data_IF_950988265096
#
_entry.id   IF_950988265096
#
_cell.length_a   1.000
_cell.length_b   1.000
_cell.length_c   1.000
_cell.angle_alpha   90.00
_cell.angle_beta   90.00
_cell.angle_gamma   90.00
#
_symmetry.space_group_name_H-M   'P 1'
#
loop_
_entity.id
_entity.type
_entity.pdbx_description
1 polymer ?
#
# COMPACT_ATOMS: atom_id res chain seq x y z
N UNK A 1 15.45 -29.79 12.06
CA UNK A 1 15.58 -28.39 11.45
C UNK A 1 14.58 -27.57 11.58
N UNK A 2 15.33 -26.60 12.13
CA UNK A 2 14.90 -24.65 12.32
C UNK A 2 14.33 -23.97 11.10
N UNK A 3 13.50 -24.56 10.34
CA UNK A 3 13.61 -23.38 9.00
C UNK A 3 13.25 -22.26 9.41
N UNK A 4 14.19 -21.28 9.22
CA UNK A 4 14.19 -20.06 9.58
C UNK A 4 14.00 -19.20 8.51
N UNK A 5 12.91 -18.63 8.70
CA UNK A 5 11.76 -17.85 7.57
C UNK A 5 12.65 -16.90 6.73
N UNK A 6 13.81 -16.60 7.54
CA UNK A 6 14.86 -15.57 7.18
C UNK A 6 15.41 -15.93 5.68
N UNK A 7 15.86 -17.02 5.67
CA UNK A 7 16.25 -17.64 4.23
C UNK A 7 15.84 -18.10 3.08
N UNK A 8 14.25 -17.93 3.29
CA UNK A 8 13.55 -18.78 2.23
C UNK A 8 13.14 -17.67 1.14
N UNK A 9 13.55 -17.77 -0.12
CA UNK A 9 13.40 -17.32 -1.26
C UNK A 9 12.00 -16.92 -1.13
N UNK A 10 11.46 -15.03 -1.60
CA UNK A 10 10.22 -14.82 -2.26
C UNK A 10 9.20 -15.85 -2.50
N UNK A 11 9.82 -16.31 -3.73
CA UNK A 11 9.17 -17.56 -4.28
C UNK A 11 9.03 -18.89 -3.70
N UNK A 12 9.97 -18.80 -3.09
CA UNK A 12 9.23 -20.05 -2.08
C UNK A 12 7.94 -19.60 -0.90
N UNK A 13 7.99 -18.75 -0.45
CA UNK A 13 7.27 -17.86 0.82
C UNK A 13 5.85 -17.63 -0.06
N UNK A 14 5.84 -17.44 -1.08
CA UNK A 14 4.44 -17.13 -2.18
C UNK A 14 3.57 -18.25 -2.22
N UNK A 15 5.09 -19.37 -2.88
CA UNK A 15 4.54 -20.85 -3.03
C UNK A 15 4.12 -21.61 -2.08
N UNK A 16 4.75 -21.47 -0.98
CA UNK A 16 3.99 -22.13 0.58
C UNK A 16 3.03 -21.28 1.02
N UNK A 17 2.89 -19.96 1.08
CA UNK A 17 1.30 -19.48 1.36
C UNK A 17 0.21 -19.99 0.65
N UNK A 18 0.78 -20.01 -0.96
CA UNK A 18 -0.81 -20.71 -1.95
C UNK A 18 -0.32 -22.15 -1.69
N UNK A 19 0.14 -23.34 -1.62
CA UNK A 19 -0.02 -24.49 -0.91
C UNK A 19 -0.69 -24.51 0.39
N UNK A 20 -0.68 -24.16 1.72
CA UNK A 20 -1.17 -23.68 2.95
C UNK A 20 -2.45 -23.39 2.76
N UNK A 21 -2.85 -22.56 1.81
CA UNK A 21 -4.40 -22.09 1.70
C UNK A 21 -4.94 -23.29 0.66
N UNK A 22 -4.16 -23.84 -0.33
CA UNK A 22 -4.84 -25.20 -1.10
C UNK A 22 -5.27 -26.43 -0.23
N UNK A 23 -4.48 -26.83 0.71
CA UNK A 23 -4.78 -27.72 1.85
C UNK A 23 -6.47 -28.26 2.31
N UNK A 24 -6.69 -27.09 3.56
CA UNK A 24 -7.76 -26.58 3.46
C UNK A 24 -9.03 -27.25 2.38
N UNK A 25 -9.04 -26.54 1.69
CA UNK A 25 -9.37 -26.36 0.51
C UNK A 25 -9.79 -27.84 -0.27
N UNK A 26 -8.61 -28.79 -0.15
CA UNK A 26 -8.96 -30.01 -0.67
C UNK A 26 -9.86 -30.80 0.73
N UNK A 27 -9.07 -30.68 1.74
CA UNK A 27 -9.83 -31.44 3.11
C UNK A 27 -11.27 -31.23 2.85
N UNK A 28 -11.58 -30.22 2.43
CA UNK A 28 -12.81 -29.68 2.35
C UNK A 28 -13.79 -30.24 0.99
N UNK A 29 -13.04 -30.55 0.16
CA UNK A 29 -13.66 -31.18 -0.88
C UNK A 29 -13.85 -32.86 -0.41
N UNK A 30 -12.71 -33.46 0.02
CA UNK A 30 -12.53 -34.66 0.04
C UNK A 30 -13.65 -35.37 1.46
N UNK A 31 -13.92 -34.35 2.28
CA UNK A 31 -14.91 -34.60 3.53
C UNK A 31 -16.56 -34.48 2.87
N UNK A 32 -16.95 -33.33 2.27
CA UNK A 32 -17.91 -33.10 1.38
C UNK A 32 -18.20 -33.98 0.22
N UNK A 33 -17.77 -34.70 -0.17
CA UNK A 33 -17.63 -36.02 -1.33
C UNK A 33 -17.74 -37.46 -0.31
N UNK A 34 -17.27 -37.88 0.89
CA UNK A 34 -17.15 -38.63 1.71
C UNK A 34 -18.37 -38.38 2.32
N UNK A 35 -19.18 -37.34 2.80
CA UNK A 35 -20.93 -37.27 3.39
C UNK A 35 -21.88 -37.48 2.41
N UNK A 36 -21.84 -37.03 1.27
CA UNK A 36 -22.71 -37.00 0.17
C UNK A 36 -23.20 -38.50 -0.42
N UNK A 37 -21.95 -39.10 -0.51
CA UNK A 37 -21.84 -40.50 -0.78
C UNK A 37 -22.34 -41.64 0.88
N UNK A 38 -22.07 -41.12 1.86
CA UNK A 38 -22.89 -41.95 2.96
C UNK A 38 -24.03 -41.91 2.84
N UNK A 39 -24.61 -40.50 3.21
CA UNK A 39 -26.00 -40.39 3.44
C UNK A 39 -27.02 -40.62 2.41
N UNK A 40 -26.35 -40.86 0.97
CA UNK A 40 -27.72 -40.99 -0.34
C UNK A 40 -27.59 -42.58 -0.06
N UNK A 41 -26.36 -43.65 -0.07
CA UNK A 41 -26.45 -44.86 0.09
C UNK A 41 -27.70 -45.54 1.20
N UNK A 42 -26.99 -45.03 2.70
CA UNK A 42 -27.99 -45.34 3.51
C UNK A 42 -29.83 -45.00 3.55
N UNK A 43 -29.76 -43.87 2.83
CA UNK A 43 -31.01 -43.37 2.69
C UNK A 43 -31.73 -44.18 1.80
N UNK A 44 -31.68 -44.55 0.74
CA UNK A 44 -32.24 -45.66 -0.11
C UNK A 44 -32.55 -46.81 0.21
N UNK A 45 -31.29 -47.66 0.64
CA UNK A 45 -31.93 -48.76 1.50
C UNK A 45 -32.86 -48.45 2.65
N UNK A 46 -32.63 -47.91 3.23
CA UNK A 46 -33.74 -47.75 4.26
C UNK A 46 -35.20 -47.09 3.82
N UNK A 47 -35.60 -46.17 2.74
CA UNK A 47 -36.79 -46.15 2.14
C UNK A 47 -37.26 -47.56 1.57
N UNK A 48 -36.52 -48.04 1.26
CA UNK A 48 -36.80 -49.63 0.22
C UNK A 48 -37.53 -50.75 1.33
N UNK A 49 -36.96 -50.54 2.48
CA UNK A 49 -37.35 -51.75 3.37
C UNK A 49 -38.30 -51.30 4.00
N UNK A 50 -38.74 -49.37 4.34
CA UNK A 50 -39.73 -49.26 4.80
C UNK A 50 -41.38 -49.38 3.71
N UNK A 51 -40.96 -49.12 2.76
CA UNK A 51 -41.98 -49.19 1.61
C UNK A 51 -42.42 -50.92 1.24
N UNK A 52 -41.26 -52.10 1.70
CA UNK A 52 -41.86 -53.15 1.37
C UNK A 52 -42.33 -53.26 2.98
N UNK A 53 -42.02 -53.34 3.66
CA UNK A 53 -42.51 -53.36 5.57
C UNK A 53 -44.25 -53.03 5.54
N UNK A 54 -44.96 -51.56 4.88
CA UNK A 54 -45.98 -51.08 4.85
C UNK A 54 -46.62 -51.90 3.76
N UNK A 55 -45.98 -52.22 2.75
CA UNK A 55 -47.30 -53.17 1.86
C UNK A 55 -47.43 -54.49 2.31
N UNK A 56 -45.88 -55.27 3.07
CA UNK A 56 -46.79 -56.10 4.24
C UNK A 56 -48.02 -56.34 4.79
N UNK A 57 -47.85 -55.12 5.82
CA UNK A 57 -48.82 -54.70 6.43
C UNK A 57 -50.20 -54.81 5.88
N UNK A 58 -50.89 -53.82 4.67
CA UNK A 58 -51.44 -53.65 3.59
C UNK A 58 -51.99 -54.86 3.65
N UNK A 59 -50.99 -55.43 3.19
CA UNK A 59 -51.74 -57.09 2.12
C UNK A 59 -52.12 -58.20 3.47
N UNK A 60 -51.33 -57.69 4.50
CA UNK A 60 -52.17 -58.87 5.40
C UNK A 60 -53.58 -57.82 6.42
N UNK A 61 -53.79 -57.25 5.98
CA UNK A 61 -54.89 -56.40 6.76
C UNK A 61 -56.00 -56.50 5.74
N UNK A 62 -55.72 -56.44 4.46
CA UNK A 62 -56.89 -57.16 3.44
C UNK A 62 -57.16 -59.25 3.08
N UNK A 63 -55.83 -59.82 3.61
CA UNK A 63 -56.12 -61.03 4.01
C UNK A 63 -57.09 -61.01 5.30
N UNK A 64 -56.86 -60.52 6.16
CA UNK A 64 -57.88 -60.58 7.46
C UNK A 64 -59.48 -60.06 7.16
N UNK A 65 -59.80 -59.38 6.50
CA UNK A 65 -61.26 -59.62 5.51
C UNK A 65 -61.78 -60.51 4.57
N UNK A 66 -60.46 -60.95 4.03
CA UNK A 66 -61.08 -62.28 3.23
C UNK A 66 -60.92 -63.33 4.13
N UNK A 67 -60.44 -63.80 4.81
CA UNK A 67 -60.47 -64.59 6.14
C UNK A 67 -62.12 -64.63 6.77
N UNK A 68 -62.36 -63.45 6.95
CA UNK A 68 -63.69 -62.84 7.57
C UNK A 68 -65.09 -63.59 7.01
N UNK A 69 -64.18 -62.84 5.61
CA UNK A 69 -65.52 -63.34 4.73
C UNK A 69 -65.82 -64.84 4.49
N UNK A 70 -64.58 -65.24 3.95
CA UNK A 70 -64.72 -66.91 4.01
C UNK A 70 -64.71 -67.57 5.07
N UNK A 71 -64.85 -67.69 6.11
CA UNK A 71 -65.37 -67.88 7.31
C UNK A 71 -66.97 -67.75 7.30
N UNK A 72 -67.40 -66.73 7.40
CA UNK A 72 -68.96 -66.24 7.36
C UNK A 72 -69.66 -67.03 6.00
N UNK A 73 -69.02 -66.94 5.04
CA UNK A 73 -69.58 -67.73 3.92
C UNK A 73 -69.56 -68.95 3.89
N UNK A 74 -68.82 -69.94 4.70
CA UNK A 74 -68.86 -71.44 5.09
C UNK A 74 -69.57 -71.47 6.03
N UNK A 75 -69.94 -70.87 7.13
CA UNK A 75 -70.96 -70.88 8.23
C UNK A 75 -72.78 -71.23 7.56
N UNK A 76 -72.49 -70.50 6.47
CA UNK A 76 -73.77 -70.10 5.84
C UNK A 76 -74.02 -71.41 4.91
N UNK A 77 -73.31 -72.05 4.28
CA UNK A 77 -73.51 -72.70 2.47
C UNK A 77 -72.46 -74.15 3.02
N UNK A 78 -71.66 -74.41 3.81
CA UNK A 78 -71.12 -75.73 4.40
C UNK A 78 -70.15 -76.44 3.10
N UNK A 79 -69.87 -76.02 2.15
CA UNK A 79 -69.19 -76.60 1.48
C UNK A 79 -67.49 -77.10 1.49
N UNK A 80 -67.03 -78.00 1.03
CA UNK A 80 -65.48 -78.41 1.10
C UNK A 80 -64.82 -77.25 0.98
N UNK A 81 -65.15 -76.64 -1.15
CA UNK A 81 -64.25 -75.85 -1.08
C UNK A 81 -64.25 -74.23 -0.47
N UNK A 82 -65.17 -74.07 0.04
CA UNK A 82 -65.28 -72.75 1.12
C UNK A 82 -64.75 -73.07 2.21
N UNK A 83 -64.39 -74.47 3.10
CA UNK A 83 -63.57 -75.13 3.93
C UNK A 83 -61.57 -74.92 3.45
N UNK A 84 -62.31 -75.15 2.72
CA UNK A 84 -60.40 -75.34 1.98
C UNK A 84 -59.65 -73.66 1.82
N UNK A 85 -61.01 -73.00 0.91
CA UNK A 85 -60.42 -71.53 0.99
C UNK A 85 -60.19 -70.75 2.04
N UNK A 86 -60.56 -70.71 3.42
CA UNK A 86 -61.27 -70.59 4.78
C UNK A 86 -59.80 -70.61 5.36
N UNK A 87 -59.08 -71.98 5.07
CA UNK A 87 -57.86 -72.77 5.18
C UNK A 87 -56.67 -72.17 4.95
N UNK A 88 -57.02 -72.07 2.95
CA UNK A 88 -55.42 -71.59 3.06
C UNK A 88 -55.47 -69.65 3.22
N UNK A 89 -56.30 -68.85 3.21
CA UNK A 89 -56.11 -67.30 3.58
C UNK A 89 -55.22 -67.75 5.23
N UNK A 90 -55.90 -68.82 6.13
CA UNK A 90 -55.42 -68.53 7.46
C UNK A 90 -54.52 -69.27 7.45
N UNK A 91 -53.68 -69.89 6.58
CA UNK A 91 -52.58 -70.58 6.40
C UNK A 91 -51.46 -69.44 5.83
N UNK A 92 -52.13 -68.54 4.74
CA UNK A 92 -51.20 -68.06 3.98
C UNK A 92 -51.00 -66.53 5.57
N UNK A 93 -52.19 -66.05 6.05
CA UNK A 93 -51.61 -65.06 6.93
C UNK A 93 -51.02 -65.43 8.12
N UNK A 94 -50.80 -66.87 8.68
CA UNK A 94 -50.08 -67.34 9.53
C UNK A 94 -48.28 -67.20 9.25
N UNK A 95 -47.98 -67.33 7.83
CA UNK A 95 -46.81 -67.58 6.96
C UNK A 95 -46.29 -66.10 6.46
N UNK A 96 -47.24 -65.16 6.43
CA UNK A 96 -47.17 -63.61 6.57
C UNK A 96 -46.24 -63.18 7.68
N UNK A 97 -47.29 -63.28 8.71
CA UNK A 97 -47.31 -63.07 9.62
C UNK A 97 -45.42 -63.38 10.85
N UNK A 98 -45.47 -64.40 9.77
CA UNK A 98 -43.99 -65.42 10.45
C UNK A 98 -42.73 -64.89 9.96
N UNK A 99 -42.94 -64.20 8.59
CA UNK A 99 -42.08 -63.73 8.34
C UNK A 99 -41.62 -62.00 8.76
N UNK A 100 -43.16 -61.79 8.52
CA UNK A 100 -42.85 -60.06 9.71
C UNK A 100 -42.16 -60.36 10.84
N UNK A 101 -43.07 -60.81 12.03
CA UNK A 101 -42.09 -60.96 13.02
C UNK A 101 -40.75 -61.48 13.04
N UNK A 102 -40.33 -62.12 11.70
CA UNK A 102 -38.84 -62.24 11.42
C UNK A 102 -37.77 -61.13 11.66
N UNK A 103 -38.56 -60.29 10.66
CA UNK A 103 -37.74 -59.23 10.24
C UNK A 103 -37.93 -57.93 11.37
N UNK A 104 -38.79 -58.26 12.21
CA UNK A 104 -39.28 -57.07 12.86
C UNK A 104 -39.17 -57.44 14.47
N UNK A 105 -38.49 -58.46 15.08
CA UNK A 105 -38.55 -58.86 16.72
C UNK A 105 -39.45 -58.42 17.77
N UNK A 106 -39.20 -57.28 17.50
CA UNK A 106 -39.77 -56.22 18.92
C UNK A 106 -41.15 -55.45 19.10
N UNK A 107 -42.29 -56.75 17.91
CA UNK A 107 -43.67 -56.21 17.97
C UNK A 107 -44.23 -57.75 19.23
N UNK A 108 -44.74 -56.98 20.30
CA UNK A 108 -45.38 -57.54 21.07
C UNK A 108 -46.47 -58.45 20.65
N UNK A 109 -47.75 -58.06 19.24
CA UNK A 109 -48.74 -59.01 19.28
C UNK A 109 -48.45 -59.69 18.37
N UNK A 110 -47.23 -60.04 18.01
CA UNK A 110 -46.62 -61.12 16.99
C UNK A 110 -47.50 -62.58 17.52
N UNK A 111 -46.83 -62.99 19.23
CA UNK A 111 -47.47 -64.75 19.72
C UNK A 111 -49.21 -64.23 19.74
N UNK A 112 -49.44 -63.17 19.98
CA UNK A 112 -50.83 -63.10 20.04
C UNK A 112 -52.07 -63.40 19.04
N UNK A 113 -51.77 -62.39 18.28
CA UNK A 113 -52.00 -62.54 16.60
C UNK A 113 -51.90 -64.49 16.13
N UNK A 114 -50.53 -64.79 16.05
CA UNK A 114 -50.99 -66.32 16.09
C UNK A 114 -51.34 -67.32 16.45
N UNK A 115 -51.53 -67.08 17.65
CA UNK A 115 -52.58 -67.98 18.52
C UNK A 115 -54.48 -68.07 18.29
N UNK A 116 -54.23 -66.76 17.92
CA UNK A 116 -55.85 -66.61 17.92
C UNK A 116 -56.06 -66.92 15.86
N UNK A 117 -55.39 -66.68 15.12
CA UNK A 117 -54.89 -67.31 13.69
C UNK A 117 -55.15 -69.27 14.01
N UNK A 118 -54.71 -69.69 15.01
CA UNK A 118 -54.03 -71.01 14.88
C UNK A 118 -55.40 -71.26 16.16
N UNK A 119 -55.68 -70.98 16.82
CA UNK A 119 -57.36 -70.84 16.77
C UNK A 119 -58.77 -70.92 16.14
N UNK A 120 -58.17 -69.85 15.26
CA UNK A 120 -59.51 -70.38 14.33
C UNK A 120 -59.31 -71.35 12.80
N UNK A 121 -58.06 -71.70 12.95
CA UNK A 121 -57.64 -72.72 12.04
C UNK A 121 -58.21 -73.79 13.14
N UNK A 122 -57.85 -74.29 14.19
CA UNK A 122 -58.52 -75.46 14.43
C UNK A 122 -60.11 -75.66 15.14
N UNK A 123 -60.48 -74.73 14.98
CA UNK A 123 -62.39 -74.66 14.81
C UNK A 123 -62.97 -75.17 13.56
N UNK A 124 -62.05 -75.30 12.37
CA UNK A 124 -62.67 -76.55 11.37
C UNK A 124 -62.17 -77.50 11.01
N UNK A 125 -61.94 -78.29 12.33
CA UNK A 125 -61.64 -79.19 12.95
C UNK A 125 -62.83 -80.03 13.04
N UNK A 126 -64.12 -78.99 13.74
CA UNK A 126 -65.24 -79.58 14.40
C UNK A 126 -66.74 -79.17 13.53
N UNK A 127 -67.20 -79.70 13.20
CA UNK A 127 -68.54 -79.30 12.20
C UNK A 127 -68.85 -77.40 12.95
N UNK A 128 -68.48 -76.42 12.55
CA UNK A 128 -68.82 -74.85 12.84
C UNK A 128 -70.59 -74.91 13.22
N UNK A 129 -70.72 -74.51 14.16
CA UNK A 129 -72.67 -74.40 14.33
C UNK A 129 -72.42 -72.97 14.55
N UNK A 130 -71.91 -72.27 14.69
CA UNK A 130 -71.96 -71.10 14.85
C UNK A 130 -70.53 -70.41 14.29
N UNK A 131 -70.71 -68.86 13.90
CA UNK A 131 -69.56 -67.97 13.69
C UNK A 131 -68.87 -67.85 14.98
N UNK A 132 -67.55 -67.67 14.58
CA UNK A 132 -66.20 -67.27 16.03
C UNK A 132 -66.17 -65.63 15.73
N UNK A 133 -66.99 -64.80 16.05
CA UNK A 133 -67.15 -64.10 16.37
C UNK A 133 -65.98 -62.97 16.57
N UNK A 134 -66.12 -63.33 18.26
CA UNK A 134 -65.12 -62.94 18.76
C UNK A 134 -63.99 -63.46 18.97
N UNK A 135 -63.82 -64.19 18.05
CA UNK A 135 -62.22 -64.79 17.41
C UNK A 135 -61.45 -63.79 16.18
N UNK A 136 -62.45 -63.53 15.40
CA UNK A 136 -62.27 -62.38 14.19
C UNK A 136 -62.48 -61.70 14.48
N UNK A 137 -63.08 -60.58 15.84
CA UNK A 137 -63.20 -59.27 16.06
C UNK A 137 -61.64 -59.60 16.67
N UNK A 138 -61.40 -60.50 17.67
CA UNK A 138 -59.47 -60.06 17.98
C UNK A 138 -58.45 -60.26 17.19
N UNK A 139 -58.78 -60.79 16.30
CA UNK A 139 -57.69 -61.25 14.93
C UNK A 139 -57.55 -59.73 14.35
N UNK A 140 -58.99 -59.47 13.71
CA UNK A 140 -59.15 -57.85 13.08
C UNK A 140 -58.27 -56.80 13.98
N UNK A 141 -58.21 -56.53 15.32
CA UNK A 141 -58.22 -55.59 16.40
C UNK A 141 -56.70 -55.83 16.41
N UNK A 142 -56.13 -56.94 16.85
CA UNK A 142 -54.63 -57.29 16.59
C UNK A 142 -53.91 -56.96 15.63
N UNK A 143 -54.29 -57.09 14.61
CA UNK A 143 -54.29 -56.63 13.20
C UNK A 143 -53.83 -55.23 12.82
N UNK A 144 -55.28 -54.43 13.27
CA UNK A 144 -54.76 -53.09 12.82
C UNK A 144 -54.01 -52.36 14.25
N UNK A 145 -53.69 -53.14 15.55
CA UNK A 145 -52.96 -52.76 16.18
C UNK A 145 -51.04 -52.87 16.11
N UNK A 146 -50.97 -54.06 15.15
CA UNK A 146 -49.87 -54.51 14.64
C UNK A 146 -49.11 -53.57 13.33
N UNK A 147 -50.34 -53.21 12.68
CA UNK A 147 -49.95 -52.11 11.62
C UNK A 147 -49.63 -51.19 12.20
N UNK A 148 -50.48 -50.22 13.17
CA UNK A 148 -49.87 -49.04 14.06
C UNK A 148 -48.28 -49.46 14.35
N UNK A 149 -48.24 -50.72 15.03
CA UNK A 149 -46.90 -50.31 15.66
C UNK A 149 -45.77 -50.42 14.57
N UNK A 150 -46.07 -50.89 13.65
CA UNK A 150 -45.06 -50.73 12.32
C UNK A 150 -44.71 -49.51 11.63
N UNK A 151 -46.14 -49.05 11.70
CA UNK A 151 -45.87 -46.68 11.48
C UNK A 151 -45.34 -46.15 12.84
N UNK A 152 -45.67 -46.52 13.86
CA UNK A 152 -45.01 -46.05 14.97
C UNK A 152 -43.38 -46.35 14.92
N UNK A 153 -42.45 -47.32 15.04
CA UNK A 153 -41.41 -47.85 14.58
C UNK A 153 -41.05 -47.42 13.44
N UNK A 154 -41.54 -47.18 12.32
CA UNK A 154 -41.43 -46.83 11.23
C UNK A 154 -40.91 -45.06 11.26
N UNK A 155 -42.09 -44.18 11.82
CA UNK A 155 -41.66 -42.97 12.07
C UNK A 155 -40.77 -42.60 12.99
N UNK A 156 -40.53 -43.29 14.06
CA UNK A 156 -39.13 -43.17 14.82
C UNK A 156 -37.78 -43.24 14.33
N UNK A 157 -37.83 -44.76 13.26
CA UNK A 157 -36.95 -44.73 12.50
C UNK A 157 -35.98 -43.43 11.46
N UNK A 158 -37.76 -42.71 10.97
CA UNK A 158 -37.23 -42.18 10.12
C UNK A 158 -36.77 -40.63 10.99
N UNK A 159 -37.20 -40.36 12.25
CA UNK A 159 -36.87 -39.06 12.89
C UNK A 159 -35.35 -38.94 13.44
N UNK A 160 -34.96 -40.69 13.88
CA UNK A 160 -33.72 -40.50 13.85
C UNK A 160 -32.56 -40.34 13.36
N UNK A 161 -33.04 -41.01 11.84
CA UNK A 161 -32.17 -40.73 10.59
C UNK A 161 -31.69 -39.16 10.21
N UNK A 162 -33.35 -37.77 10.26
CA UNK A 162 -33.21 -36.97 9.56
C UNK A 162 -32.38 -36.42 11.25
N UNK A 163 -32.35 -36.37 12.49
CA UNK A 163 -31.49 -36.35 13.18
C UNK A 163 -29.92 -36.54 12.96
N UNK A 164 -29.52 -37.85 12.59
CA UNK A 164 -28.34 -37.99 12.38
C UNK A 164 -28.03 -37.19 11.36
N UNK A 165 -28.49 -36.75 10.14
CA UNK A 165 -28.15 -35.61 8.88
C UNK A 165 -28.30 -34.97 9.33
N UNK A 166 -29.28 -34.06 10.17
CA UNK A 166 -28.98 -32.75 10.45
C UNK A 166 -27.65 -32.37 11.43
N UNK A 167 -27.83 -33.39 12.23
CA UNK A 167 -26.67 -33.28 13.26
C UNK A 167 -24.74 -33.45 12.64
N UNK A 168 -24.85 -34.37 11.48
CA UNK A 168 -23.77 -34.14 11.05
C UNK A 168 -23.24 -33.40 9.62
N UNK A 169 -24.83 -32.49 9.73
CA UNK A 169 -24.65 -31.09 8.70
C UNK A 169 -23.73 -29.71 9.29
N UNK A 170 -24.59 -29.85 11.05
CA UNK A 170 -23.54 -29.34 11.54
C UNK A 170 -22.59 -29.20 11.99
N UNK A 171 -21.93 -30.53 12.49
CA UNK A 171 -20.58 -30.53 12.57
C UNK A 171 -19.70 -30.20 11.52
N UNK A 172 -19.86 -30.62 9.93
CA UNK A 172 -19.44 -30.94 9.06
C UNK A 172 -19.19 -28.91 8.72
N UNK A 173 -20.68 -27.81 9.12
CA UNK A 173 -20.65 -26.72 8.87
C UNK A 173 -19.51 -26.04 9.79
N UNK A 174 -19.18 -26.35 11.34
CA UNK A 174 -18.48 -25.63 12.15
C UNK A 174 -17.23 -26.02 11.47
N UNK A 175 -16.60 -27.61 11.47
CA UNK A 175 -15.44 -27.79 10.84
C UNK A 175 -15.13 -26.90 9.39
N UNK A 176 -16.16 -27.19 8.57
CA UNK A 176 -15.36 -25.61 7.50
C UNK A 176 -15.55 -23.89 7.82
N UNK A 177 -16.18 -23.99 8.86
CA UNK A 177 -16.04 -22.63 9.29
C UNK A 177 -14.74 -22.61 10.29
N UNK A 178 -14.70 -23.19 11.02
CA UNK A 178 -13.03 -23.23 11.62
C UNK A 178 -11.95 -22.97 10.13
N UNK A 179 -12.09 -23.78 9.38
CA UNK A 179 -10.76 -24.22 8.33
C UNK A 179 -10.56 -23.02 7.92
N UNK A 180 -11.84 -22.41 7.21
CA UNK A 180 -11.87 -21.04 6.53
C UNK A 180 -11.33 -19.67 7.43
N UNK A 181 -11.57 -19.99 8.31
CA UNK A 181 -10.81 -19.04 9.33
C UNK A 181 -9.83 -19.00 9.66
N UNK A 182 -9.01 -20.35 9.70
CA UNK A 182 -7.77 -20.59 9.65
C UNK A 182 -6.79 -20.13 8.33
N UNK A 183 -7.50 -20.68 7.47
CA UNK A 183 -7.02 -19.84 6.14
C UNK A 183 -6.65 -18.57 5.85
N UNK A 184 -7.86 -17.39 6.70
CA UNK A 184 -7.98 -16.47 6.35
C UNK A 184 -6.95 -15.60 7.34
N UNK A 185 -6.59 -16.21 8.18
CA UNK A 185 -5.38 -15.86 9.48
C UNK A 185 -4.09 -16.05 9.09
N UNK A 186 -4.28 -17.28 8.19
CA UNK A 186 -2.69 -17.63 8.06
C UNK A 186 -2.58 -16.57 6.56
N UNK A 187 -3.64 -16.40 5.34
CA UNK A 187 -2.84 -15.24 4.36
C UNK A 187 -2.88 -14.18 5.29
N UNK A 188 -3.47 -13.23 5.97
CA UNK A 188 -3.30 -12.16 6.71
C UNK A 188 -1.94 -12.14 7.31
N UNK A 189 -1.23 -13.17 7.68
CA UNK A 189 -0.55 -13.12 8.45
C UNK A 189 0.73 -13.32 7.35
N UNK A 190 0.43 -13.98 6.31
CA UNK A 190 1.46 -14.17 4.87
C UNK A 190 1.62 -13.03 4.48
N UNK A 191 0.76 -12.25 4.26
CA UNK A 191 0.32 -10.88 3.33
C UNK A 191 1.32 -9.87 4.50
N UNK A 192 0.84 -9.90 6.08
CA UNK A 192 2.03 -9.06 5.59
C UNK A 192 3.27 -8.81 6.26
N UNK A 193 3.53 -10.27 6.29
CA UNK A 193 5.23 -10.82 6.37
C UNK A 193 5.93 -10.42 5.16
N UNK A 194 5.15 -10.60 4.08
CA UNK A 194 5.47 -9.97 2.60
C UNK A 194 5.52 -8.32 2.16
N UNK A 195 4.60 -7.35 2.34
CA UNK A 195 4.37 -6.14 2.08
C UNK A 195 5.36 -5.24 2.93
N UNK A 196 5.60 -5.86 4.11
CA UNK A 196 5.96 -4.62 5.41
C UNK A 196 7.51 -4.78 4.46
N UNK A 197 8.34 -5.41 4.51
CA UNK A 197 9.92 -5.45 3.75
C UNK A 197 9.77 -4.78 2.56
N UNK A 198 8.76 -4.44 1.65
CA UNK A 198 8.79 -3.50 0.28
C UNK A 198 8.46 -2.89 0.94
N UNK A 199 7.44 -1.93 1.57
CA UNK A 199 7.46 -0.11 2.34
C UNK A 199 8.41 0.05 2.91
N UNK A 200 8.98 -0.79 3.38
CA UNK A 200 10.73 -0.25 3.93
C UNK A 200 11.69 0.42 2.95
N UNK A 201 11.75 -0.86 1.79
CA UNK A 201 12.45 -0.59 0.58
C UNK A 201 12.07 0.93 -0.20
N UNK A 202 10.75 0.82 -0.26
CA UNK A 202 10.47 2.34 -0.84
C UNK A 202 10.74 3.17 -0.10
N UNK A 203 10.87 3.39 0.71
CA UNK A 203 11.37 4.64 2.10
C UNK A 203 12.85 4.51 1.99
N UNK A 204 13.52 3.78 2.00
CA UNK A 204 14.72 4.17 1.34
C UNK A 204 15.13 4.70 -0.26
N UNK A 205 14.45 4.17 -0.95
CA UNK A 205 14.32 4.60 -2.57
C UNK A 205 13.94 6.33 -2.32
N UNK A 206 12.99 6.61 -1.46
CA UNK A 206 12.52 7.68 -1.58
C UNK A 206 13.81 8.75 -1.11
N UNK A 207 14.31 8.26 0.52
CA UNK A 207 15.68 8.91 1.14
C UNK A 207 16.79 8.88 0.07
N UNK A 208 16.91 8.33 -0.96
CA UNK A 208 17.74 8.68 -1.88
C UNK A 208 17.70 9.62 -2.58
N UNK A 209 16.46 9.85 -3.13
CA UNK A 209 16.16 11.05 -3.74
C UNK A 209 15.80 12.57 -3.17
N UNK A 210 16.12 12.43 -2.09
CA UNK A 210 15.91 13.67 -0.73
C UNK A 210 17.34 13.99 -0.24
N UNK A 211 17.77 15.10 -1.11
CA UNK A 211 19.43 15.65 -0.30
C UNK A 211 19.11 15.56 1.14
N UNK A 212 19.88 14.65 1.83
CA UNK A 212 20.04 14.56 3.22
C UNK A 212 19.32 13.59 4.38
N UNK A 213 18.05 12.87 3.45
CA UNK A 213 17.77 11.32 4.36
C UNK A 213 18.76 10.53 4.64
N UNK A 214 19.17 10.25 6.13
CA UNK A 214 20.05 9.41 6.52
C UNK A 214 19.53 8.12 5.69
N UNK A 215 20.23 7.76 5.24
CA UNK A 215 19.95 5.80 4.90
C UNK A 215 19.64 5.67 5.89
N UNK A 216 18.39 4.91 6.30
CA UNK A 216 17.99 3.86 7.54
C UNK A 216 19.07 2.89 7.26
N UNK A 217 19.93 3.19 8.92
CA UNK A 217 20.91 2.13 9.17
C UNK A 217 20.33 0.47 9.73
N UNK A 218 18.77 0.61 9.41
CA UNK A 218 18.18 -0.42 9.93
C UNK A 218 18.15 -1.96 9.17
N UNK A 219 18.95 -3.09 9.09
CA UNK A 219 19.06 -3.98 7.94
C UNK A 219 17.32 -4.41 7.92
N UNK A 220 17.42 -4.49 6.61
CA UNK A 220 16.02 -4.98 6.04
C UNK A 220 16.11 -7.21 6.68
N UNK A 221 14.98 -6.93 7.13
CA UNK A 221 14.16 -8.65 7.74
C UNK A 221 13.52 -8.91 7.23
N UNK A 222 13.61 -10.05 5.93
CA UNK A 222 12.54 -10.47 4.74
C UNK A 222 13.36 -11.65 3.92
N UNK A 223 12.20 -12.06 3.03
CA UNK A 223 12.93 -13.00 2.27
C UNK A 223 14.56 -12.42 1.75
N UNK A 224 14.92 -13.69 1.15
CA UNK A 224 16.73 -13.10 0.99
C UNK A 224 16.65 -12.22 -0.53
N UNK A 225 15.90 -12.62 -1.52
CA UNK A 225 15.79 -11.94 -2.66
C UNK A 225 15.76 -10.08 -1.47
N UNK A 226 14.88 -10.10 -0.94
CA UNK A 226 14.55 -8.20 -0.45
C UNK A 226 15.88 -7.42 0.45
N UNK A 227 16.19 -8.73 1.27
CA UNK A 227 17.40 -8.52 2.03
C UNK A 227 18.55 -7.47 1.06
N UNK A 228 19.03 -8.66 -0.26
CA UNK A 228 20.06 -8.30 -1.33
C UNK A 228 19.58 -7.46 -1.38
N UNK A 229 18.41 -6.40 -1.75
CA UNK A 229 18.14 -5.71 -2.85
C UNK A 229 18.55 -5.01 -1.69
N UNK A 230 17.80 -4.80 -0.42
CA UNK A 230 18.30 -3.72 0.17
C UNK A 230 20.18 -3.32 0.36
N UNK A 231 20.67 -4.51 0.39
CA UNK A 231 22.01 -4.21 0.67
C UNK A 231 22.67 -3.48 -0.79
N UNK A 232 22.44 -3.83 -2.04
CA UNK A 232 22.62 -3.43 -3.00
C UNK A 232 22.15 -1.92 -3.05
N UNK A 233 21.22 -1.58 -2.29
CA UNK A 233 20.31 -0.11 -2.55
C UNK A 233 21.30 0.73 -1.29
N UNK A 234 21.74 0.36 -0.23
CA UNK A 234 22.63 0.74 0.72
C UNK A 234 24.07 0.94 -0.43
N UNK A 235 24.57 0.31 -0.76
CA UNK A 235 25.80 -0.18 -1.64
C UNK A 235 25.81 1.65 -2.33
N UNK A 236 24.89 1.37 -2.95
CA UNK A 236 24.06 2.71 -4.09
C UNK A 236 24.35 3.82 -3.53
N UNK A 237 23.62 4.14 -2.65
CA UNK A 237 23.68 5.32 -2.01
C UNK A 237 25.31 5.76 -1.09
N UNK A 238 25.88 4.95 -0.41
CA UNK A 238 27.08 4.61 -0.03
C UNK A 238 28.43 5.32 -0.97
N UNK A 239 27.89 4.52 -2.58
CA UNK A 239 29.02 5.13 -3.50
C UNK A 239 28.49 6.52 -4.02
N UNK A 240 27.09 6.86 -3.93
CA UNK A 240 26.72 8.39 -4.45
C UNK A 240 27.63 9.51 -3.48
N UNK A 241 27.40 9.19 -1.88
CA UNK A 241 27.66 9.92 -1.44
C UNK A 241 29.25 10.13 -1.64
N UNK A 242 30.30 9.07 -1.57
CA UNK A 242 31.76 9.42 -1.75
C UNK A 242 31.86 9.92 -3.03
N UNK A 243 30.94 9.69 -4.13
CA UNK A 243 31.18 10.32 -5.38
C UNK A 243 31.41 12.11 -5.27
N UNK A 244 30.19 12.45 -4.03
CA UNK A 244 29.84 13.42 -3.77
C UNK A 244 31.08 14.48 -3.57
N UNK A 245 31.76 13.75 -2.02
CA UNK A 245 32.62 13.47 -1.00
C UNK A 245 34.12 14.06 -2.32
N UNK A 246 34.05 12.96 -3.23
CA UNK A 246 34.91 13.24 -3.75
C UNK A 246 35.37 14.92 -4.61
N UNK A 247 33.82 14.66 -5.64
CA UNK A 247 33.63 16.35 -6.68
C UNK A 247 34.17 17.33 -5.18
N UNK A 248 33.60 17.24 -3.71
CA UNK A 248 33.84 18.76 -3.27
C UNK A 248 35.38 18.61 -3.03
N UNK A 249 36.25 17.36 -2.79
CA UNK A 249 37.81 17.62 -2.23
C UNK A 249 38.69 18.22 -3.60
N UNK A 250 38.03 17.70 -5.17
CA UNK A 250 38.69 17.97 -6.25
C UNK A 250 38.50 19.57 -6.00
N UNK A 251 37.28 20.36 -6.39
CA UNK A 251 36.77 21.80 -6.52
C UNK A 251 37.89 22.36 -5.75
N UNK A 252 37.53 21.67 -4.18
CA UNK A 252 38.65 22.43 -3.33
C UNK A 252 39.74 22.89 -3.41
N UNK A 253 40.66 21.80 -4.41
CA UNK A 253 42.24 21.09 -4.48
C UNK A 253 42.26 22.08 -6.03
N UNK A 254 41.10 22.23 -6.74
CA UNK A 254 41.17 23.35 -8.17
C UNK A 254 41.24 25.07 -8.14
N UNK A 255 40.73 24.70 -6.98
CA UNK A 255 40.67 26.58 -7.10
C UNK A 255 42.22 26.98 -5.95
N UNK A 256 42.31 26.03 -4.88
CA UNK A 256 43.30 26.49 -4.66
C UNK A 256 45.46 26.26 -5.28
N UNK A 257 44.91 25.90 -6.41
CA UNK A 257 45.97 25.27 -7.49
C UNK A 257 45.89 26.29 -8.34
N UNK A 258 44.97 26.90 -8.62
CA UNK A 258 44.02 28.35 -9.12
C UNK A 258 44.63 29.90 -8.85
N UNK A 259 44.42 29.67 -7.27
CA UNK A 259 44.82 31.03 -6.62
C UNK A 259 46.56 30.95 -6.56
N UNK A 260 47.41 30.18 -6.60
CA UNK A 260 48.48 30.30 -6.45
C UNK A 260 48.93 31.19 -7.45
N UNK A 261 49.05 30.56 -8.58
CA UNK A 261 49.73 31.00 -9.86
C UNK A 261 48.68 32.56 -10.11
N UNK A 262 47.83 32.50 -9.89
CA UNK A 262 47.04 34.27 -10.02
C UNK A 262 47.63 34.69 -9.11
N UNK A 263 47.97 34.56 -7.96
CA UNK A 263 48.75 35.87 -7.24
C UNK A 263 50.23 35.95 -7.46
N UNK A 264 50.67 34.68 -8.40
CA UNK A 264 52.52 35.22 -8.64
C UNK A 264 52.14 36.13 -10.48
N UNK A 265 51.21 35.89 -10.82
CA UNK A 265 51.00 36.78 -12.08
C UNK A 265 50.55 37.88 -11.81
N UNK A 266 49.62 38.74 -10.62
CA UNK A 266 49.70 39.90 -10.14
C UNK A 266 50.55 40.47 -9.66
N UNK A 267 51.23 39.29 -9.08
CA UNK A 267 52.82 40.18 -7.97
C UNK A 267 53.81 40.65 -9.25
N UNK A 268 53.75 40.01 -10.31
CA UNK A 268 54.98 40.15 -11.75
C UNK A 268 54.22 41.50 -12.16
N UNK A 269 52.96 41.49 -12.42
CA UNK A 269 52.56 43.02 -13.00
C UNK A 269 52.43 44.06 -11.88
N UNK A 270 52.30 43.85 -10.59
CA UNK A 270 52.87 44.96 -9.65
C UNK A 270 53.97 45.35 -9.26
N UNK A 271 54.63 44.54 -9.63
CA UNK A 271 56.53 44.82 -9.71
C UNK A 271 56.55 45.47 -10.82
N UNK A 272 55.95 44.94 -12.20
CA UNK A 272 56.62 45.94 -13.56
C UNK A 272 55.74 46.92 -13.20
N UNK A 273 54.32 47.02 -13.07
CA UNK A 273 53.88 48.57 -12.78
C UNK A 273 54.53 49.66 -11.72
N UNK A 274 55.03 49.07 -10.91
CA UNK A 274 55.86 49.92 -10.18
C UNK A 274 57.24 50.29 -10.33
N UNK A 275 57.72 49.78 -11.50
CA UNK A 275 58.96 49.96 -12.33
C UNK A 275 60.20 49.59 -11.62
N UNK A 276 59.72 48.63 -10.30
CA UNK A 276 60.57 48.20 -9.69
C UNK A 276 61.95 47.10 -9.96
N UNK A 277 61.90 46.70 -11.36
CA UNK A 277 62.48 45.84 -11.81
C UNK A 277 63.01 46.40 -12.97
N UNK A 278 62.87 47.85 -13.32
CA UNK A 278 63.10 48.64 -14.44
C UNK A 278 62.10 48.94 -15.29
N UNK A 279 62.72 50.39 -15.90
CA UNK A 279 61.58 51.49 -16.53
C UNK A 279 60.65 50.49 -17.65
N UNK A 280 59.29 50.76 -17.85
CA UNK A 280 58.32 50.08 -19.02
C UNK A 280 58.68 51.81 -20.15
N UNK A 281 58.59 50.59 -21.29
CA UNK A 281 57.43 51.47 -22.41
C UNK A 281 56.43 52.01 -22.29
N UNK A 282 56.13 52.80 -23.28
CA UNK A 282 54.62 53.11 -22.82
C UNK A 282 53.74 52.04 -23.48
N UNK A 283 54.34 51.61 -24.56
CA UNK A 283 53.35 50.17 -25.02
C UNK A 283 53.54 48.72 -24.14
N UNK A 284 54.84 49.08 -23.44
CA UNK A 284 54.77 47.70 -22.11
C UNK A 284 54.14 48.12 -21.17
N UNK A 285 53.77 49.32 -20.67
CA UNK A 285 52.67 49.73 -19.51
C UNK A 285 51.57 49.04 -19.48
N UNK A 286 50.73 49.82 -21.39
CA UNK A 286 49.54 48.96 -21.61
C UNK A 286 49.44 48.05 -21.28
N UNK A 287 50.69 46.78 -21.76
CA UNK A 287 50.08 45.49 -21.87
C UNK A 287 50.32 45.05 -20.26
N UNK A 288 50.95 45.39 -19.55
CA UNK A 288 51.10 44.96 -17.88
C UNK A 288 49.99 45.50 -17.37
N UNK A 289 49.26 46.51 -17.82
CA UNK A 289 47.71 47.07 -17.38
C UNK A 289 46.69 46.26 -17.76
N UNK A 290 46.81 45.95 -19.13
CA UNK A 290 45.72 44.90 -19.59
C UNK A 290 45.99 42.97 -19.07
N UNK A 291 47.28 42.69 -18.74
CA UNK A 291 47.76 41.38 -18.03
C UNK A 291 47.11 41.54 -16.30
N UNK A 292 47.67 43.00 -15.63
CA UNK A 292 46.89 42.88 -14.20
C UNK A 292 45.11 43.13 -14.03
N UNK A 293 44.29 43.72 -14.82
CA UNK A 293 43.19 43.68 -15.35
C UNK A 293 42.57 42.00 -15.35
N UNK A 294 43.21 41.39 -16.09
CA UNK A 294 42.69 40.26 -16.59
C UNK A 294 43.39 39.31 -15.40
N UNK A 295 44.38 39.24 -14.91
CA UNK A 295 44.60 38.17 -13.70
C UNK A 295 43.58 38.67 -12.41
N UNK A 296 43.42 39.92 -12.16
CA UNK A 296 42.35 40.11 -11.20
C UNK A 296 41.29 39.54 -11.55
N UNK A 297 40.62 39.68 -13.19
CA UNK A 297 39.47 39.60 -13.27
C UNK A 297 38.98 37.52 -12.95
N UNK A 298 40.53 36.77 -13.58
CA UNK A 298 40.29 35.50 -12.91
C UNK A 298 40.42 35.04 -11.90
N UNK A 299 41.03 35.93 -10.82
CA UNK A 299 40.64 35.49 -9.16
C UNK A 299 39.29 35.63 -9.28
N UNK A 300 38.97 37.12 -9.15
CA UNK A 300 37.16 37.21 -8.82
C UNK A 300 36.65 35.91 -9.04
N UNK A 301 36.25 35.26 -10.61
CA UNK A 301 35.79 34.72 -11.61
C UNK A 301 35.95 32.89 -10.69
N UNK A 302 37.04 32.94 -9.87
CA UNK A 302 38.11 31.60 -9.27
C UNK A 302 37.30 31.72 -7.96
N UNK A 303 37.03 33.03 -7.31
CA UNK A 303 36.14 33.27 -5.75
C UNK A 303 34.97 32.88 -6.02
N UNK A 304 34.17 33.34 -7.23
CA UNK A 304 33.30 33.31 -6.85
C UNK A 304 33.04 31.72 -7.63
N UNK A 305 33.11 31.59 -8.08
CA UNK A 305 33.19 29.96 -8.50
C UNK A 305 32.90 28.85 -7.35
N UNK A 306 33.94 28.97 -6.65
CA UNK A 306 33.90 28.82 -5.30
C UNK A 306 33.37 28.85 -4.18
N UNK A 307 32.76 30.18 -4.55
CA UNK A 307 31.57 30.94 -3.07
C UNK A 307 30.30 30.10 -3.55
N UNK A 308 29.90 30.38 -4.75
CA UNK A 308 28.75 29.52 -5.64
C UNK A 308 28.24 28.14 -5.37
N UNK A 309 30.35 26.85 -4.59
CA UNK A 309 30.06 25.49 -4.55
C UNK A 309 30.12 25.62 -3.54
N UNK A 310 30.19 26.46 -3.03
CA UNK A 310 29.89 26.42 -1.06
C UNK A 310 28.96 26.91 -0.75
N UNK A 311 28.07 27.46 -1.36
CA UNK A 311 26.70 27.87 -1.54
C UNK A 311 25.62 27.11 -1.32
N UNK A 312 25.66 25.77 -2.43
CA UNK A 312 24.79 24.69 -2.77
C UNK A 312 25.49 23.48 -1.96
N UNK A 313 26.43 24.04 -1.09
CA UNK A 313 26.61 22.70 -0.21
C UNK A 313 25.85 23.17 1.53
N UNK A 314 25.53 24.29 1.38
CA UNK A 314 24.87 24.94 2.71
C UNK A 314 23.70 24.62 2.73
N UNK A 315 22.92 23.26 2.66
CA UNK A 315 22.13 22.50 2.72
C UNK A 315 20.83 23.19 3.88
N UNK A 316 21.16 24.02 4.54
CA UNK A 316 19.67 24.22 5.27
C UNK A 316 20.18 25.70 5.55
N UNK A 317 19.40 26.87 5.61
CA UNK A 317 19.44 27.92 6.02
C UNK A 317 19.59 27.95 7.77
N UNK A 318 20.93 28.99 8.29
CA UNK A 318 20.62 29.42 9.78
C UNK A 318 19.58 29.92 9.90
N UNK A 319 18.33 29.83 10.14
CA UNK A 319 17.34 30.84 10.54
C UNK A 319 17.58 31.34 11.90
N UNK A 320 17.63 32.68 11.79
CA UNK A 320 17.52 33.86 12.93
C UNK A 320 16.97 34.95 12.78
N UNK A 321 16.40 35.60 13.46
CA UNK A 321 15.89 36.64 13.57
C UNK A 321 16.57 38.08 13.57
N UNK A 322 16.41 38.83 12.44
CA UNK A 322 17.54 39.90 11.84
C UNK A 322 16.70 40.99 11.83
N UNK A 323 17.68 42.22 12.18
CA UNK A 323 16.55 43.70 11.53
C UNK A 323 17.18 43.82 10.09
N UNK A 324 16.44 43.78 9.18
CA UNK A 324 16.30 43.87 7.78
C UNK A 324 17.01 45.02 7.07
N UNK A 325 16.24 46.44 7.90
CA UNK A 325 16.76 47.27 7.54
C UNK A 325 18.39 48.14 8.32
N UNK A 326 19.24 47.14 9.12
CA UNK A 326 20.41 47.60 9.58
C UNK A 326 21.19 46.53 8.93
N UNK A 327 20.44 45.32 8.36
CA UNK A 327 21.68 44.50 7.28
C UNK A 327 21.30 44.91 5.83
N UNK A 328 20.30 45.97 5.29
CA UNK A 328 20.72 46.15 3.94
C UNK A 328 21.46 47.69 4.06
N UNK A 329 21.34 48.06 5.27
CA UNK A 329 21.97 49.78 5.26
C UNK A 329 23.53 49.44 5.15
N UNK A 330 24.12 48.56 6.30
CA UNK A 330 25.76 47.59 6.37
C UNK A 330 25.80 47.29 4.72
N UNK A 331 25.05 46.70 4.24
CA UNK A 331 25.13 45.88 2.77
C UNK A 331 25.76 47.71 1.58
N UNK A 332 25.02 48.81 1.97
CA UNK A 332 25.08 49.46 1.08
C UNK A 332 25.93 50.23 1.41
N UNK A 333 26.56 50.73 2.60
CA UNK A 333 27.34 51.09 3.38
C UNK A 333 29.25 50.46 2.46
N UNK A 334 29.27 48.85 2.72
CA UNK A 334 30.23 48.81 1.57
C UNK A 334 29.73 49.02 0.00
N UNK A 335 28.70 49.34 -0.41
CA UNK A 335 29.03 49.67 -1.98
C UNK A 335 29.06 51.20 -1.86
N UNK A 336 29.56 52.09 -1.01
CA UNK A 336 29.18 53.22 -0.82
C UNK A 336 29.87 54.27 -2.06
N UNK A 337 31.45 53.36 -2.04
CA UNK A 337 32.61 54.73 -2.70
C UNK A 337 31.90 53.76 -4.07
N UNK A 338 31.89 52.55 -4.17
CA UNK A 338 31.01 52.57 -5.69
C UNK A 338 29.69 53.37 -6.40
N UNK A 339 29.13 53.56 -5.83
CA UNK A 339 27.73 54.13 -6.27
C UNK A 339 27.82 55.52 -5.77
N UNK A 340 29.03 56.15 -5.36
CA UNK A 340 29.04 57.71 -5.21
C UNK A 340 30.11 57.80 -6.93
N UNK A 341 31.18 57.05 -7.04
CA UNK A 341 31.79 57.01 -8.06
C UNK A 341 31.01 57.48 -9.61
N UNK A 342 29.96 56.69 -9.44
CA UNK A 342 29.03 56.29 -10.65
C UNK A 342 27.88 57.47 -10.61
N UNK A 343 27.66 58.29 -9.37
CA UNK A 343 26.37 59.39 -9.15
C UNK A 343 25.39 58.87 -8.95
N UNK A 344 24.74 57.81 -8.44
CA UNK A 344 23.73 56.97 -8.52
C UNK A 344 23.41 56.64 -6.72
N UNK A 345 22.01 57.32 -6.41
CA UNK A 345 21.68 57.07 -5.12
C UNK A 345 20.64 56.44 -5.09
N UNK A 346 20.55 55.72 -3.48
CA UNK A 346 20.01 54.67 -3.29
C UNK A 346 18.42 55.37 -2.81
N UNK A 347 17.62 54.88 -3.00
CA UNK A 347 16.46 55.10 -2.21
C UNK A 347 15.81 53.51 -1.51
N UNK A 348 15.56 53.37 -0.50
CA UNK A 348 15.65 52.60 0.72
C UNK A 348 14.32 52.85 1.10
N UNK A 349 13.29 51.71 0.95
CA UNK A 349 12.37 51.11 1.44
C UNK A 349 11.94 49.75 2.10
N UNK A 350 11.98 50.19 3.58
CA UNK A 350 12.21 48.96 4.56
C UNK A 350 10.47 49.20 5.35
N UNK A 351 9.52 48.30 4.69
CA UNK A 351 8.14 48.10 5.71
C UNK A 351 8.48 46.86 6.63
N UNK A 352 9.60 46.36 6.78
CA UNK A 352 9.83 45.17 7.91
C UNK A 352 10.46 45.62 9.03
N UNK A 353 10.36 45.34 10.37
CA UNK A 353 10.62 45.62 11.75
C UNK A 353 11.53 44.67 11.65
N UNK A 354 10.83 43.18 11.77
CA UNK A 354 11.79 42.12 11.80
C UNK A 354 11.93 41.07 10.54
N UNK A 355 13.03 40.02 10.31
CA UNK A 355 12.80 39.42 9.29
C UNK A 355 13.53 38.00 10.15
N UNK A 356 13.10 37.02 9.71
CA UNK A 356 13.43 35.39 10.24
C UNK A 356 14.24 35.02 8.84
N UNK A 357 15.38 34.62 8.56
CA UNK A 357 15.99 34.30 7.56
C UNK A 357 17.43 33.89 7.84
N UNK A 358 18.30 33.64 6.99
CA UNK A 358 19.46 32.86 7.08
C UNK A 358 20.37 34.24 6.69
N UNK A 359 21.21 35.15 7.38
CA UNK A 359 21.51 36.48 7.59
C UNK A 359 22.69 36.63 6.08
N UNK A 360 23.40 35.24 6.05
CA UNK A 360 23.95 34.88 5.05
C UNK A 360 23.87 35.00 3.93
N UNK A 361 22.73 34.31 3.76
CA UNK A 361 22.25 33.90 2.36
C UNK A 361 21.04 35.62 1.58
N UNK A 362 20.37 35.96 2.47
CA UNK A 362 20.00 37.25 2.59
C UNK A 362 20.59 38.69 2.37
N UNK A 363 21.98 38.43 2.80
CA UNK A 363 23.33 39.33 2.39
C UNK A 363 23.73 38.99 0.56
N UNK A 364 23.71 38.24 0.30
CA UNK A 364 24.25 37.39 -0.43
C UNK A 364 23.13 37.72 -1.62
N UNK A 365 21.90 37.94 -1.64
CA UNK A 365 20.92 37.69 -2.60
C UNK A 365 20.94 39.96 -2.60
N UNK A 366 21.08 40.57 -1.51
CA UNK A 366 21.30 41.76 -1.75
C UNK A 366 22.34 42.22 -2.33
N UNK A 367 23.73 41.55 -2.05
CA UNK A 367 25.32 42.17 -2.85
C UNK A 367 24.49 42.06 -4.02
N UNK A 368 24.34 40.46 -4.95
CA UNK A 368 24.05 40.52 -6.60
C UNK A 368 23.37 41.40 -6.65
N UNK A 369 22.52 42.21 -6.20
CA UNK A 369 21.15 42.36 -6.71
C UNK A 369 21.70 44.10 -6.97
N UNK A 370 22.26 44.45 -5.87
CA UNK A 370 22.84 45.57 -5.35
C UNK A 370 24.14 45.88 -6.96
N UNK A 371 24.98 44.74 -7.06
CA UNK A 371 26.28 44.57 -7.80
C UNK A 371 25.52 44.79 -9.01
N UNK A 372 24.74 44.30 -9.65
CA UNK A 372 23.62 44.68 -10.98
C UNK A 372 23.42 45.72 -11.41
N UNK A 373 22.64 45.49 -10.49
CA UNK A 373 21.67 47.33 -10.53
C UNK A 373 23.06 48.42 -11.10
N UNK A 374 23.59 48.48 -10.59
CA UNK A 374 25.38 49.35 -10.51
C UNK A 374 25.74 49.19 -11.67
N UNK A 375 25.85 47.72 -12.22
CA UNK A 375 26.74 47.28 -13.60
C UNK A 375 25.89 47.63 -14.74
N UNK A 376 24.37 47.84 -14.69
CA UNK A 376 23.50 47.79 -15.73
C UNK A 376 22.91 48.75 -15.66
N UNK A 377 22.97 49.93 -14.16
CA UNK A 377 21.86 50.76 -13.93
C UNK A 377 22.27 52.16 -15.04
N UNK A 378 21.64 53.08 -15.09
CA UNK A 378 22.02 54.34 -16.32
C UNK A 378 22.85 55.17 -15.06
N UNK A 379 23.59 55.78 -15.87
CA UNK A 379 24.70 56.99 -15.02
C UNK A 379 24.01 57.99 -14.24
N UNK A 380 24.00 58.45 -12.47
CA UNK A 380 23.32 58.81 -12.25
C UNK A 380 21.56 58.95 -11.94
N UNK A 381 21.15 57.54 -12.21
CA UNK A 381 19.88 56.90 -11.89
C UNK A 381 19.92 56.48 -10.63
N UNK A 382 19.01 56.85 -9.82
CA UNK A 382 18.71 55.62 -8.68
C UNK A 382 18.66 54.27 -8.92
N UNK A 383 19.08 53.63 -7.79
CA UNK A 383 18.47 52.20 -7.26
C UNK A 383 17.54 52.31 -6.34
N UNK A 384 16.35 51.83 -6.98
CA UNK A 384 15.26 51.52 -5.44
C UNK A 384 15.38 50.37 -4.99
N UNK A 385 15.25 50.08 -3.93
CA UNK A 385 15.43 48.87 -3.06
C UNK A 385 14.05 48.60 -2.54
N UNK A 386 13.51 47.66 -1.86
CA UNK A 386 12.10 47.60 -1.43
C UNK A 386 12.24 46.56 -0.89
N UNK A 387 11.73 45.93 0.26
CA UNK A 387 11.40 45.49 1.23
C UNK A 387 9.91 45.41 2.11
N UNK A 388 9.05 44.46 1.50
CA UNK A 388 7.64 44.73 2.07
C UNK A 388 7.34 43.50 2.44
N UNK A 389 6.04 43.51 3.02
CA UNK A 389 5.35 42.00 3.09
C UNK A 389 4.59 42.30 1.83
N UNK A 390 3.58 40.91 1.63
CA UNK A 390 2.47 41.09 0.58
C UNK A 390 2.10 39.20 0.58
N UNK A 391 0.99 39.90 0.93
CA UNK A 391 0.18 38.51 1.49
C UNK A 391 0.76 37.46 2.46
N UNK A 392 1.00 36.35 2.67
CA UNK A 392 2.08 35.05 3.08
C UNK A 392 3.73 35.16 2.18
N UNK A 393 4.11 36.33 1.85
CA UNK A 393 5.26 36.34 1.14
C UNK A 393 6.18 37.51 1.58
N UNK A 394 7.46 37.58 1.98
CA UNK A 394 8.28 38.66 1.93
C UNK A 394 8.81 39.16 0.54
N UNK A 395 8.47 40.35 0.38
CA UNK A 395 8.96 40.71 -1.44
C UNK A 395 10.29 41.91 -1.08
N UNK A 396 11.51 41.31 -1.60
CA UNK A 396 12.18 42.09 -2.06
C UNK A 396 12.33 42.28 -3.69
N UNK A 397 12.43 43.67 -3.54
CA UNK A 397 12.70 44.37 -5.02
C UNK A 397 13.75 45.22 -5.14
N UNK A 398 14.94 44.90 -6.25
CA UNK A 398 15.52 46.01 -6.44
C UNK A 398 15.69 46.39 -7.82
N UNK A 399 15.34 47.79 -8.32
CA UNK A 399 15.27 48.55 -9.35
C UNK A 399 15.93 49.31 -9.83
N UNK A 400 16.23 49.51 -11.23
CA UNK A 400 17.31 50.33 -11.69
C UNK A 400 17.02 51.02 -13.25
N UNK A 401 16.67 52.32 -13.25
CA UNK A 401 16.63 52.58 -14.97
C UNK A 401 17.83 51.95 -15.84
N UNK A 402 17.90 51.83 -17.01
CA UNK A 402 18.93 50.72 -18.09
C UNK A 402 18.22 50.10 -19.50
N UNK A 403 18.66 49.72 -19.69
CA UNK A 403 17.98 48.73 -20.93
C UNK A 403 17.03 47.36 -20.57
N UNK A 404 15.70 47.46 -21.02
CA UNK A 404 14.99 46.58 -20.42
C UNK A 404 15.29 45.08 -20.95
N UNK A 405 15.02 44.32 -19.85
CA UNK A 405 15.39 42.46 -20.77
C UNK A 405 14.53 42.46 -21.15
N UNK A 406 14.39 41.52 -22.64
CA UNK A 406 13.66 40.72 -23.21
C UNK A 406 12.99 39.91 -22.29
N UNK A 407 11.99 39.66 -22.83
CA UNK A 407 11.08 38.53 -22.01
C UNK A 407 11.39 37.18 -22.16
N UNK A 408 11.81 36.63 -23.41
CA UNK A 408 12.55 35.95 -24.08
C UNK A 408 14.19 35.27 -23.38
N UNK A 409 14.83 36.62 -22.95
CA UNK A 409 15.76 36.15 -21.73
C UNK A 409 15.93 35.98 -20.33
N UNK A 410 14.50 36.56 -20.06
CA UNK A 410 14.49 36.67 -18.79
C UNK A 410 15.02 35.04 -17.79
N UNK A 411 14.26 34.01 -17.94
CA UNK A 411 13.94 32.80 -17.08
C UNK A 411 15.99 32.55 -17.35
N UNK A 412 16.53 32.58 -18.67
CA UNK A 412 17.86 31.66 -19.13
C UNK A 412 19.03 33.31 -18.02
N UNK A 413 18.52 34.37 -17.53
CA UNK A 413 19.48 35.00 -17.05
C UNK A 413 19.66 34.17 -15.52
N UNK A 414 19.06 34.04 -14.56
CA UNK A 414 19.38 33.01 -13.60
C UNK A 414 19.93 31.64 -13.84
N UNK A 415 20.51 30.98 -15.01
CA UNK A 415 20.99 30.16 -15.21
C UNK A 415 22.61 30.38 -15.24
N UNK A 416 23.40 29.32 -14.59
CA UNK A 416 24.74 29.86 -14.23
C UNK A 416 25.54 29.89 -15.46
N UNK A 417 26.39 31.04 -15.59
CA UNK A 417 27.22 31.43 -16.43
C UNK A 417 26.58 32.18 -18.37
N UNK A 418 25.16 33.03 -17.67
CA UNK A 418 24.31 32.94 -18.83
C UNK A 418 24.66 34.72 -18.85
N UNK A 419 24.42 35.32 -19.83
CA UNK A 419 24.80 36.66 -20.07
C UNK A 419 23.60 37.56 -20.84
N UNK A 420 23.08 38.91 -20.66
CA UNK A 420 22.51 39.47 -21.55
C UNK A 420 23.19 40.02 -22.53
N UNK A 421 22.07 40.29 -23.64
CA UNK A 421 22.92 40.85 -24.93
C UNK A 421 23.12 42.62 -24.60
N UNK A 422 23.02 42.78 -23.23
CA UNK A 422 23.05 44.31 -22.68
C UNK A 422 24.14 45.06 -22.38
N UNK A 423 25.39 46.00 -22.66
CA UNK A 423 26.35 46.19 -22.44
C UNK A 423 26.12 46.71 -20.92
N UNK A 424 27.46 46.26 -20.05
CA UNK A 424 27.64 46.76 -18.45
C UNK A 424 27.94 48.50 -19.03
N UNK A 425 27.50 49.23 -18.00
CA UNK A 425 27.74 50.34 -17.82
C UNK A 425 29.04 50.74 -16.78
N UNK A 426 29.74 49.48 -16.66
CA UNK A 426 31.30 49.83 -15.96
C UNK A 426 32.22 48.73 -16.61
N UNK A 427 33.44 49.37 -16.48
CA UNK A 427 34.66 48.83 -17.49
C UNK A 427 34.79 47.06 -16.96
N UNK A 428 34.16 46.85 -16.32
CA UNK A 428 34.43 45.60 -15.81
C UNK A 428 33.36 44.44 -16.06
N UNK A 429 33.91 43.79 -16.30
CA UNK A 429 33.30 42.06 -17.62
C UNK A 429 32.76 40.97 -16.11
N UNK A 430 31.26 40.78 -16.17
CA UNK A 430 30.55 40.19 -15.00
C UNK A 430 30.90 38.48 -15.50
N UNK A 431 31.39 37.98 -14.30
CA UNK A 431 30.90 36.29 -14.30
C UNK A 431 29.85 35.51 -15.15
N UNK A 432 28.37 36.27 -14.71
CA UNK A 432 27.51 35.53 -15.06
C UNK A 432 26.72 35.16 -13.96
N UNK A 433 27.59 34.48 -12.64
CA UNK A 433 26.53 34.14 -11.78
C UNK A 433 26.29 34.62 -10.65
N UNK A 434 25.82 36.17 -10.80
CA UNK A 434 25.45 36.38 -9.87
C UNK A 434 23.64 36.44 -10.02
N UNK A 435 23.06 36.22 -10.84
CA UNK A 435 21.27 36.15 -11.24
C UNK A 435 20.89 34.69 -10.14
N UNK A 436 22.48 33.79 -10.68
CA UNK A 436 22.29 32.51 -10.27
C UNK A 436 22.22 32.18 -9.12
N UNK A 437 23.29 33.12 -8.47
CA UNK A 437 23.88 32.44 -6.59
C UNK A 437 21.75 33.51 -6.80
N UNK A 438 21.87 34.57 -7.00
CA UNK A 438 20.45 34.97 -6.57
C UNK A 438 19.24 33.55 -6.18
N UNK A 439 19.06 32.94 -7.36
CA UNK A 439 17.87 32.29 -7.55
C UNK A 439 18.14 30.99 -6.67
N UNK A 440 19.85 30.55 -6.51
CA UNK A 440 20.14 29.55 -5.67
C UNK A 440 19.60 30.16 -4.15
N UNK A 441 19.94 31.20 -3.56
CA UNK A 441 20.02 31.33 -2.41
C UNK A 441 18.23 31.56 -1.86
N UNK A 442 17.67 32.66 -2.87
CA UNK A 442 16.20 32.16 -2.65
C UNK A 442 15.41 30.95 -2.50
N UNK A 443 16.01 30.05 -3.24
CA UNK A 443 15.11 28.57 -3.51
C UNK A 443 15.77 28.09 -1.79
N UNK A 444 17.28 28.39 -1.30
CA UNK A 444 17.73 27.85 -0.37
C UNK A 444 16.31 28.02 0.67
N UNK A 445 15.84 29.64 0.64
CA UNK A 445 15.20 30.62 1.79
C UNK A 445 13.77 29.66 1.67
N UNK A 446 13.60 28.62 0.47
CA UNK A 446 12.11 28.30 0.01
C UNK A 446 11.45 29.22 -0.50
N UNK A 447 12.06 30.32 -1.63
CA UNK A 447 11.50 31.36 -1.99
C UNK A 447 11.65 31.00 -3.52
N UNK A 448 11.63 32.08 -4.34
CA UNK A 448 12.18 32.19 -6.40
C UNK A 448 12.39 33.58 -6.15
N UNK A 449 13.31 33.63 -7.19
CA UNK A 449 13.58 35.21 -8.21
C UNK A 449 12.85 35.04 -9.14
N UNK A 450 12.19 36.65 -9.87
CA UNK A 450 12.34 36.83 -10.79
C UNK A 450 12.09 38.05 -11.36
N UNK A 451 12.58 38.32 -13.01
CA UNK A 451 12.28 39.18 -13.31
C UNK A 451 11.26 39.90 -13.75
N UNK A 452 10.74 41.17 -13.33
CA UNK A 452 9.29 41.81 -13.20
C UNK A 452 9.19 43.48 -14.01
N UNK A 453 7.71 43.46 -14.87
CA UNK A 453 7.49 44.87 -15.08
C UNK A 453 7.22 45.72 -13.71
N UNK A 454 8.06 46.99 -13.51
CA UNK A 454 7.61 47.85 -12.89
C UNK A 454 7.18 49.62 -13.27
N UNK A 455 6.02 50.40 -13.16
CA UNK A 455 5.88 51.27 -13.61
C UNK A 455 7.39 52.70 -13.65
N UNK A 456 8.55 52.83 -12.58
CA UNK A 456 9.31 53.43 -11.78
C UNK A 456 10.80 53.08 -11.93
N UNK A 457 10.63 52.37 -12.92
CA UNK A 457 11.97 51.43 -13.35
C UNK A 457 12.45 50.54 -14.73
N UNK A 458 12.82 50.59 -15.36
CA UNK A 458 13.33 49.69 -16.65
C UNK A 458 13.69 47.87 -16.40
N UNK A 459 14.01 47.99 -15.61
CA UNK A 459 14.63 46.57 -14.80
C UNK A 459 13.83 46.36 -13.01
N UNK A 460 13.59 45.21 -13.18
CA UNK A 460 13.38 45.02 -11.19
C UNK A 460 13.15 43.60 -11.33
N UNK A 461 14.15 43.36 -10.43
CA UNK A 461 14.64 41.80 -9.86
C UNK A 461 13.78 42.08 -8.54
N UNK A 462 12.90 41.05 -8.81
CA UNK A 462 11.89 40.18 -7.73
C UNK A 462 12.34 38.91 -6.79
N UNK A 463 12.43 39.29 -5.57
CA UNK A 463 12.63 37.99 -4.86
C UNK A 463 11.07 37.46 -3.82
N UNK A 464 10.84 36.60 -3.66
CA UNK A 464 9.71 36.63 -2.86
C UNK A 464 10.04 34.93 -2.02
N UNK A 465 9.90 35.20 -0.78
CA UNK A 465 10.18 35.18 0.09
C UNK A 465 9.04 34.41 1.22
N UNK A 466 9.01 33.05 1.62
CA UNK A 466 8.17 32.59 2.88
C UNK A 466 7.81 33.41 4.57
N UNK A 467 7.14 33.84 4.72
CA UNK A 467 6.77 34.44 5.81
C UNK A 467 7.15 33.68 6.88
N UNK A 468 7.39 32.60 6.94
CA UNK A 468 7.91 31.70 8.63
C UNK A 468 9.03 30.52 7.82
N UNK A 469 9.69 29.82 8.38
CA UNK A 469 10.46 29.00 7.66
C UNK A 469 9.96 27.50 7.77
N UNK A 470 8.76 28.03 7.25
CA UNK A 470 7.91 26.72 6.78
C UNK A 470 8.07 26.34 5.44
N UNK A 471 9.12 25.36 5.19
CA UNK A 471 9.49 24.95 3.59
C UNK A 471 7.68 24.84 2.94
N UNK A 472 7.97 25.06 1.37
CA UNK A 472 7.18 24.59 0.92
C UNK A 472 6.72 22.75 0.67
N UNK A 473 5.47 22.32 0.91
CA UNK A 473 5.64 21.05 0.94
C UNK A 473 5.64 20.21 -0.37
#
# INVERSE_FOLDING_TARGET
MRFSVQTASLRQLVLLSFFLALIPVGVLLWQSNKSLSGVSNYAIASAEQAVSSVRQAESMQSLVVDIERAVRQFAVVRTDALQRLALNHIDNQLQLLEQLCRDLPDLALCGAQRSALQGLRARFNEPLTEVPEALLQQVRTQQQQITKEIWDLLEQQLDRQQQQVTSTQQQLAWETFALVMLTLLLVLWASGRIAAPVQKLDRMIRAIAQPKHQFPDEKLRGPRELTELGEQLRWLSSRLQQLEALRLILLRHASHELKTPLSSIREGCALLSEQLVGPLTPQQQEVVTLLNASADRLSVLTEQLLDYNRLLQQAQPNWSQVVPQQLMQECFNDHALSLQQRQQQVKLDCQLSSLCTDEMLFRRILDNLINNAQAYGAEGSPVWVKLYRQDESIVLEVANNGSPIPVALREKLFEPFQRGTTPRFDAVQGSGLGLSIVADCARLLGGHADIVDVVYADVCIRVRLPLSGEKPV
#
